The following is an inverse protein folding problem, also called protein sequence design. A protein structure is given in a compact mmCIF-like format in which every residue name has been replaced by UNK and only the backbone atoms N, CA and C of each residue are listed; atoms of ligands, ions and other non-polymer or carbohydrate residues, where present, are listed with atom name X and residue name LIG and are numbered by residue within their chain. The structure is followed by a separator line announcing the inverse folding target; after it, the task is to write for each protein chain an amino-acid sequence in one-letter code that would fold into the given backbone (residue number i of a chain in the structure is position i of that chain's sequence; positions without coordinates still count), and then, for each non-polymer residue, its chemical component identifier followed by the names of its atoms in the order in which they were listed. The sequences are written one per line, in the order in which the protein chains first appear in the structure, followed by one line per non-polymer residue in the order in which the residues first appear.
data_IF_749271379655
#
_entry.id   IF_749271379655
#
_cell.length_a   1.000
_cell.length_b   1.000
_cell.length_c   1.000
_cell.angle_alpha   90.00
_cell.angle_beta   90.00
_cell.angle_gamma   90.00
#
_symmetry.space_group_name_H-M   'P 1'
#
loop_
_entity.id
_entity.type
_entity.pdbx_description
1 polymer ?
#
# COMPACT_ATOMS: atom_id res chain seq x y z
N UNK A 1 -4.99 -0.65 11.70
CA UNK A 1 -3.09 0.32 11.31
C UNK A 1 -2.26 -0.55 11.90
N UNK A 2 -1.51 -0.83 11.33
CA UNK A 2 -0.14 -1.84 12.04
C UNK A 2 1.10 -0.66 12.56
N UNK A 3 1.63 -1.07 13.34
CA UNK A 3 2.41 -0.61 14.07
C UNK A 3 3.61 -1.29 14.43
N UNK A 4 4.94 -0.38 13.88
CA UNK A 4 6.33 -0.96 14.02
C UNK A 4 7.34 -0.55 14.40
N UNK A 5 7.74 -1.31 15.27
CA UNK A 5 8.85 -0.93 16.41
C UNK A 5 10.08 -0.95 15.54
N UNK A 6 10.30 -1.16 14.42
CA UNK A 6 11.64 -1.00 13.56
C UNK A 6 11.20 -0.24 12.38
N UNK A 7 12.12 -0.48 11.49
CA UNK A 7 11.48 -0.17 10.12
C UNK A 7 11.16 -1.88 9.45
N UNK A 8 9.76 -2.23 9.35
CA UNK A 8 8.94 -3.60 8.76
C UNK A 8 9.03 -2.64 7.52
N UNK A 9 9.12 -4.06 6.57
CA UNK A 9 8.89 -4.26 5.22
C UNK A 9 7.32 -4.54 5.18
N UNK A 10 6.83 -3.72 3.97
CA UNK A 10 5.61 -3.52 3.56
C UNK A 10 5.44 -4.58 2.07
N UNK A 11 4.54 -5.43 2.32
CA UNK A 11 4.22 -6.29 1.42
C UNK A 11 2.88 -6.00 0.96
N UNK A 12 2.40 -6.13 -0.30
CA UNK A 12 1.30 -6.30 -1.26
C UNK A 12 0.51 -7.46 -0.22
N UNK A 13 -1.09 -6.97 -0.10
CA UNK A 13 -1.60 -7.71 0.38
C UNK A 13 -2.65 -8.69 -0.96
N UNK A 14 -2.11 -8.42 -1.34
CA UNK A 14 -2.50 -9.41 -2.76
C UNK A 14 -1.71 -9.05 -3.75
N UNK A 15 -1.75 -10.06 -5.15
CA UNK A 15 -0.55 -9.76 -6.53
C UNK A 15 -1.21 -8.62 -7.13
N UNK A 16 -0.60 -8.06 -7.68
CA UNK A 16 -1.12 -6.56 -8.49
C UNK A 16 0.08 -5.94 -9.15
N UNK A 17 -0.74 -4.65 -9.95
CA UNK A 17 0.65 -3.85 -10.59
C UNK A 17 0.40 -2.24 -10.03
N UNK A 18 1.99 -1.63 -9.81
CA UNK A 18 1.51 -0.82 -9.63
C UNK A 18 1.57 0.57 -10.18
N UNK A 19 0.52 1.06 -9.63
CA UNK A 19 0.18 2.20 -10.75
C UNK A 19 0.52 3.56 -10.58
N UNK A 20 1.23 3.54 -9.22
CA UNK A 20 1.15 4.78 -8.67
C UNK A 20 2.74 4.73 -7.30
N UNK A 21 3.93 5.69 -7.67
CA UNK A 21 4.90 5.63 -6.64
C UNK A 21 4.66 7.24 -6.51
N UNK A 22 4.30 7.60 -5.29
CA UNK A 22 4.28 9.16 -4.93
C UNK A 22 4.81 9.38 -3.40
N UNK A 23 4.82 11.26 -3.57
CA UNK A 23 5.17 11.20 -2.01
C UNK A 23 4.37 12.77 -1.92
N UNK A 24 3.63 12.16 -0.88
CA UNK A 24 2.51 13.65 -0.34
C UNK A 24 3.20 14.03 0.85
N UNK A 25 2.21 14.97 0.74
CA UNK A 25 2.80 16.02 1.89
C UNK A 25 1.93 15.33 3.16
N UNK A 26 2.28 15.03 4.42
CA UNK A 26 1.47 14.25 5.47
C UNK A 26 1.46 13.27 5.36
N UNK A 27 1.48 12.72 4.11
CA UNK A 27 1.11 11.16 4.30
C UNK A 27 2.76 10.31 3.88
N UNK A 28 3.22 11.18 3.66
CA UNK A 28 5.08 10.78 3.16
C UNK A 28 5.14 9.99 1.91
N UNK A 29 5.75 8.64 1.52
CA UNK A 29 5.77 8.19 0.67
C UNK A 29 4.43 7.07 0.42
N UNK A 30 3.75 7.00 -0.88
CA UNK A 30 2.97 5.72 -1.04
C UNK A 30 3.15 5.29 -2.27
N UNK A 31 2.41 3.83 -2.23
CA UNK A 31 1.87 3.37 -3.31
C UNK A 31 0.81 2.58 -3.41
N UNK A 32 0.06 2.48 -5.02
CA UNK A 32 -0.95 2.19 -5.01
C UNK A 32 -0.90 1.12 -6.28
N UNK A 33 -1.60 -0.25 -5.90
CA UNK A 33 -1.34 -1.28 -6.41
C UNK A 33 -3.37 -1.42 -7.28
N UNK A 34 -3.00 -1.78 -8.54
CA UNK A 34 -4.40 -1.88 -9.51
C UNK A 34 -4.49 -3.82 -9.05
N UNK A 35 -5.78 -4.49 -8.79
CA UNK A 35 -5.74 -5.54 -8.38
C UNK A 35 -7.12 -5.84 -10.17
N UNK A 36 -7.43 -7.05 -10.06
CA UNK A 36 -8.17 -7.51 -10.53
C UNK A 36 -9.46 -7.47 -10.14
N UNK A 37 -10.66 -7.09 -11.27
CA UNK A 37 -12.12 -6.42 -10.77
C UNK A 37 -12.30 -5.35 -10.62
N UNK A 38 -11.42 -4.29 -11.21
CA UNK A 38 -11.38 -2.96 -10.35
C UNK A 38 -10.58 -2.74 -9.07
N UNK A 39 -10.61 -3.54 -8.23
CA UNK A 39 -10.18 -3.06 -6.80
C UNK A 39 -8.57 -2.68 -7.20
N UNK A 40 -7.86 -1.84 -5.91
CA UNK A 40 -6.65 -0.79 -5.92
C UNK A 40 -6.36 -0.79 -4.29
N UNK A 41 -5.31 -1.08 -4.21
CA UNK A 41 -4.94 -0.98 -2.96
C UNK A 41 -4.01 0.22 -2.43
N UNK A 42 -3.89 1.15 -1.49
CA UNK A 42 -2.85 2.37 -1.39
C UNK A 42 -2.35 1.81 0.19
N UNK A 43 -1.11 2.10 -0.04
CA UNK A 43 0.12 1.52 0.62
C UNK A 43 0.60 2.84 1.32
N UNK A 44 0.48 3.70 2.45
CA UNK A 44 0.78 4.75 2.55
C UNK A 44 1.46 5.05 3.67
N UNK A 45 1.98 6.30 4.46
CA UNK A 45 3.14 6.64 5.28
C UNK A 45 4.17 5.53 5.22
N UNK A 46 5.04 5.51 4.25
CA UNK A 46 5.80 4.76 3.74
C UNK A 46 7.12 5.78 3.80
N UNK A 47 8.60 4.86 4.39
CA UNK A 47 9.75 5.87 4.59
C UNK A 47 10.70 5.46 3.21
N UNK A 48 10.45 4.02 3.19
CA UNK A 48 11.01 3.84 1.48
C UNK A 48 10.21 3.45 0.93
N UNK A 49 10.38 3.48 -0.70
CA UNK A 49 9.67 2.58 -1.33
C UNK A 49 10.86 1.56 -2.19
N UNK A 50 10.40 0.16 -2.70
CA UNK A 50 10.96 -0.69 -3.28
C UNK A 50 10.66 -0.87 -5.00
N UNK A 51 10.00 -0.61 -5.48
CA UNK A 51 8.88 -0.65 -6.15
C UNK A 51 8.97 0.69 -7.18
N UNK A 52 8.88 0.39 -8.20
CA UNK A 52 8.59 1.47 -9.77
C UNK A 52 7.07 0.90 -10.46
N UNK A 53 6.35 2.29 -10.55
CA UNK A 53 5.29 2.36 -11.60
C UNK A 53 5.77 1.55 -12.79
N UNK A 54 3.99 0.47 -13.14
CA UNK A 54 3.93 -0.47 -14.14
C UNK A 54 4.90 -1.66 -13.51
N UNK A 55 5.61 -2.13 -12.12
CA UNK A 55 6.01 -3.33 -12.06
C UNK A 55 4.92 -3.95 -11.36
N UNK A 56 4.77 -5.26 -12.15
CA UNK A 56 3.86 -6.14 -11.47
C UNK A 56 4.55 -6.90 -10.28
N UNK A 57 3.68 -6.96 -8.76
CA UNK A 57 3.62 -7.52 -7.67
C UNK A 57 3.38 -8.43 -6.72
N UNK A 58 3.39 -9.21 -6.47
CA UNK A 58 3.04 -10.22 -5.36
C UNK A 58 3.24 -10.28 -4.12
N UNK A 59 2.62 -10.93 -3.03
CA UNK A 59 3.26 -10.85 -1.47
C UNK A 59 4.36 -11.36 -1.30
N UNK A 60 5.21 -11.35 -1.72
CA UNK A 60 6.50 -11.92 -1.68
C UNK A 60 7.51 -10.84 -1.80
N UNK A 61 7.23 -9.56 -2.71
CA UNK A 61 7.67 -8.52 -3.22
C UNK A 61 7.67 -7.61 -1.87
N UNK A 62 8.63 -7.30 -1.65
CA UNK A 62 8.27 -5.79 -0.37
C UNK A 62 8.23 -4.48 -1.74
N UNK A 63 7.09 -3.90 -0.96
CA UNK A 63 6.79 -2.52 -1.51
C UNK A 63 7.62 -1.44 -1.01
N UNK A 64 7.53 -1.72 0.09
CA UNK A 64 9.03 -0.47 1.07
C UNK A 64 9.08 -0.69 2.35
N UNK A 65 9.07 0.22 3.34
CA UNK A 65 9.53 -0.13 4.58
C UNK A 65 8.57 1.39 5.41
N UNK A 66 8.57 0.90 6.57
CA UNK A 66 8.02 1.48 7.41
C UNK A 66 8.85 2.57 8.55
N UNK A 67 8.79 3.83 8.85
CA UNK A 67 9.89 4.40 10.30
C UNK A 67 9.43 3.55 11.49
N UNK A 68 10.07 3.31 12.27
CA UNK A 68 10.42 2.97 13.21
C UNK A 68 9.25 4.05 14.16
N UNK A 69 8.38 2.88 14.47
CA UNK A 69 7.10 3.37 15.42
C UNK A 69 6.06 4.10 14.87
N UNK A 70 6.26 4.05 13.36
CA UNK A 70 4.99 4.67 12.48
C UNK A 70 4.24 3.44 12.02
N UNK A 71 2.93 3.85 12.13
CA UNK A 71 1.95 2.58 11.05
C UNK A 71 1.74 2.71 9.75
N UNK A 72 1.34 2.00 8.62
CA UNK A 72 1.23 1.51 7.77
C UNK A 72 -0.17 2.36 7.80
N UNK A 73 -0.47 3.34 6.75
CA UNK A 73 -1.88 3.54 5.89
C UNK A 73 -2.38 2.42 4.86
N UNK A 74 -3.10 1.94 5.50
CA UNK A 74 -3.67 0.70 3.89
C UNK A 74 -5.35 1.77 3.66
N UNK A 75 -5.97 1.70 2.36
CA UNK A 75 -6.66 1.87 2.11
C UNK A 75 -7.35 0.59 0.59
N UNK A 76 -8.71 0.64 0.82
CA UNK A 76 -9.20 -0.44 -0.20
C UNK A 76 -10.19 0.25 -0.89
N UNK A 77 -9.88 0.48 -2.82
CA UNK A 77 -10.48 1.21 -3.23
C UNK A 77 -10.83 -0.19 -4.15
N UNK A 78 -12.56 0.69 -4.61
CA UNK A 78 -13.06 -0.57 -5.68
C UNK A 78 -13.85 0.75 -6.40
N UNK A 79 -13.30 0.66 -8.48
CA UNK A 79 -13.72 1.93 -9.16
C UNK A 79 -12.78 2.89 -8.56
N UNK A 80 -14.23 3.98 -8.58
CA UNK A 80 -13.97 5.38 -8.41
C UNK A 80 -13.91 5.76 -6.76
N UNK A 81 -14.79 4.75 -6.07
CA UNK A 81 -15.07 4.74 -4.43
C UNK A 81 -13.65 4.12 -3.78
N UNK A 82 -13.87 5.19 -2.58
CA UNK A 82 -12.95 4.27 -1.21
C UNK A 82 -13.65 3.23 -0.38
N UNK A 83 -13.49 2.10 -0.32
CA UNK A 83 -13.75 1.50 0.44
C UNK A 83 -13.47 1.28 1.83
N UNK A 84 -14.63 1.25 2.81
CA UNK A 84 -14.10 0.75 4.13
C UNK A 84 -13.54 -0.53 3.90
N UNK A 85 -12.21 -0.78 4.45
CA UNK A 85 -11.93 -2.15 4.42
C UNK A 85 -12.86 -3.11 5.44
N UNK A 86 -13.04 -2.68 6.50
CA UNK A 86 -14.01 -3.17 7.70
C UNK A 86 -15.19 -3.73 7.28
N UNK A 87 -15.91 -2.93 5.88
CA UNK A 87 -17.07 -3.58 5.63
C UNK A 87 -16.59 -4.13 4.63
N UNK A 88 -15.75 -5.00 4.19
CA UNK A 88 -15.53 -6.22 3.20
C UNK A 88 -15.40 -7.30 3.94
N UNK A 89 -15.26 -7.35 5.65
CA UNK A 89 -15.34 -8.41 6.48
C UNK A 89 -16.53 -8.95 6.64
N UNK A 90 -17.46 -9.91 5.94
CA UNK A 90 -18.54 -10.44 5.95
C UNK A 90 -19.05 -11.86 6.25
#
# INVERSE_FOLDING_TARGET
LFKATRHAEVRPASPGKVLVVDEMEGYKKYVILEHKNGYSTVYANLKTVSVNEGETVDPSKILGSLESGKGLYFQLNHGSSAIDPSLQIR
#
